data_IF_966656782970
#
_entry.id   IF_966656782970
#
_cell.length_a   1.000
_cell.length_b   1.000
_cell.length_c   1.000
_cell.angle_alpha   90.00
_cell.angle_beta   90.00
_cell.angle_gamma   90.00
#
_symmetry.space_group_name_H-M   'P 1'
#
loop_
_entity.id
_entity.type
_entity.pdbx_description
1 polymer ?
#
# COMPACT_ATOMS: atom_id res chain seq x y z
N UNK A 1 -4.92 6.02 -20.97
CA UNK A 1 -5.92 5.75 -20.98
C UNK A 1 -5.44 4.86 -19.36
N UNK A 2 -5.52 4.36 -18.27
CA UNK A 2 -5.06 3.70 -17.56
C UNK A 2 -5.48 2.81 -17.79
N UNK A 3 -4.50 1.62 -17.63
CA UNK A 3 -4.96 -0.02 -17.88
C UNK A 3 -4.92 -0.22 -16.59
N UNK A 4 -6.19 -2.06 -16.41
CA UNK A 4 -6.54 -2.73 -15.84
C UNK A 4 -5.85 -2.47 -14.53
N UNK A 5 -4.67 -2.89 -14.76
CA UNK A 5 -3.47 -3.17 -13.58
C UNK A 5 -3.17 -1.63 -12.46
N UNK A 6 -3.10 -0.71 -13.23
CA UNK A 6 -3.00 0.58 -12.87
C UNK A 6 -4.33 0.66 -11.65
N UNK A 7 -5.25 1.08 -12.30
CA UNK A 7 -6.40 0.88 -11.63
C UNK A 7 -6.47 0.02 -10.36
N UNK A 8 -6.38 -1.09 -10.58
CA UNK A 8 -6.27 -2.07 -9.48
C UNK A 8 -5.02 -2.17 -8.51
N UNK A 9 -4.26 -1.67 -9.02
CA UNK A 9 -3.45 -0.93 -7.86
C UNK A 9 -3.39 0.44 -7.32
N UNK A 10 -3.97 0.82 -7.31
CA UNK A 10 -4.37 1.98 -6.82
C UNK A 10 -4.67 2.06 -5.49
N UNK A 11 -5.63 1.64 -5.57
CA UNK A 11 -6.33 1.17 -4.21
C UNK A 11 -5.77 0.29 -2.79
N UNK A 12 -4.60 -0.65 -3.63
CA UNK A 12 -4.20 -1.24 -2.85
C UNK A 12 -2.44 -1.12 -2.55
N UNK A 13 -1.96 -0.27 -3.23
CA UNK A 13 -1.15 0.18 -2.86
C UNK A 13 -1.33 1.10 -1.95
N UNK A 14 -2.19 1.94 -1.89
CA UNK A 14 -2.43 3.00 -0.56
C UNK A 14 -2.45 1.88 0.42
N UNK A 15 -3.36 0.62 1.02
CA UNK A 15 -3.39 -0.14 1.56
C UNK A 15 -1.80 -0.59 2.49
N UNK A 16 -1.44 -1.40 1.28
CA UNK A 16 0.12 -1.43 1.40
C UNK A 16 0.96 -0.54 2.23
N UNK A 17 1.16 0.39 1.34
CA UNK A 17 2.16 1.68 2.09
C UNK A 17 1.65 1.51 3.34
N UNK A 18 -0.12 1.94 3.59
CA UNK A 18 -0.19 1.99 5.23
C UNK A 18 0.51 0.94 6.15
N UNK A 19 0.30 -0.27 5.63
CA UNK A 19 0.85 -1.73 6.21
C UNK A 19 2.12 -1.19 7.08
N UNK A 20 2.92 -1.25 5.45
CA UNK A 20 4.64 -0.72 5.45
C UNK A 20 4.87 -0.19 7.08
N UNK A 21 4.45 0.96 6.88
CA UNK A 21 4.68 1.98 7.84
C UNK A 21 3.85 2.14 9.03
N UNK A 22 3.25 0.88 9.83
CA UNK A 22 2.77 0.49 10.72
C UNK A 22 3.66 0.17 11.24
N UNK A 23 4.64 -0.68 10.66
CA UNK A 23 6.02 -1.20 11.58
C UNK A 23 6.62 -0.35 12.20
N UNK A 24 7.92 0.96 11.31
CA UNK A 24 8.05 2.11 11.45
C UNK A 24 8.49 2.53 10.16
N UNK A 25 8.72 4.46 10.40
CA UNK A 25 8.82 5.07 9.62
C UNK A 25 10.13 4.66 8.62
N UNK A 26 9.66 4.70 7.23
CA UNK A 26 10.48 4.15 6.27
C UNK A 26 10.23 5.17 5.05
N UNK A 27 11.13 5.22 4.28
CA UNK A 27 11.33 6.10 3.59
C UNK A 27 10.86 5.26 2.19
N UNK A 28 10.78 6.18 0.84
CA UNK A 28 9.71 5.57 -0.37
C UNK A 28 10.69 4.35 -0.99
N UNK A 29 11.66 4.26 -0.82
CA UNK A 29 12.60 3.47 -1.78
C UNK A 29 12.33 1.75 -0.51
N UNK A 30 12.72 2.28 0.24
CA UNK A 30 12.23 1.02 1.31
C UNK A 30 11.06 0.53 1.62
N UNK A 31 10.13 0.95 1.40
CA UNK A 31 8.42 1.02 1.45
C UNK A 31 8.32 -0.20 -0.13
N UNK A 32 9.00 0.32 -1.06
CA UNK A 32 8.96 -0.71 -1.73
C UNK A 32 9.25 -2.01 -2.31
N UNK A 33 10.90 -1.64 -1.27
CA UNK A 33 11.61 -3.02 -1.61
C UNK A 33 10.81 -3.98 -0.42
N UNK A 34 9.84 -3.78 0.80
CA UNK A 34 9.75 -4.28 1.22
C UNK A 34 7.77 -4.45 0.98
N UNK A 35 7.76 -4.34 0.45
CA UNK A 35 6.53 -4.67 -0.53
C UNK A 35 6.85 -6.13 -1.85
N UNK A 36 7.74 -5.72 -2.28
CA UNK A 36 8.47 -6.59 -3.13
C UNK A 36 8.60 -7.68 -2.81
N UNK A 37 9.45 -7.63 -1.50
CA UNK A 37 9.72 -8.77 -0.89
C UNK A 37 9.23 -9.52 -0.26
N UNK A 38 8.17 -8.90 0.26
CA UNK A 38 6.80 -9.51 1.07
C UNK A 38 5.99 -10.45 0.09
N UNK A 39 6.35 -10.56 -1.16
CA UNK A 39 5.34 -10.90 -1.93
C UNK A 39 6.13 -11.65 -3.33
N UNK A 40 7.59 -11.84 -2.94
CA UNK A 40 8.68 -12.55 -3.81
C UNK A 40 8.41 -12.01 -4.88
N UNK A 41 8.55 -10.77 -4.62
CA UNK A 41 8.72 -9.75 -6.31
C UNK A 41 7.45 -10.18 -7.55
N UNK A 42 6.26 -10.61 -6.91
CA UNK A 42 5.16 -11.40 -7.57
C UNK A 42 4.45 -9.48 -7.83
N UNK A 43 4.31 -8.33 -6.60
CA UNK A 43 3.96 -7.39 -6.89
C UNK A 43 5.18 -6.43 -6.87
N UNK A 44 5.70 -5.36 -8.00
CA UNK A 44 6.48 -4.72 -8.53
C UNK A 44 5.92 -2.74 -8.14
N UNK A 45 6.62 -2.47 -7.57
CA UNK A 45 5.82 -0.91 -7.17
C UNK A 45 7.15 -0.19 -7.66
N UNK A 46 6.32 0.48 -8.68
CA UNK A 46 7.45 1.71 -9.37
C UNK A 46 7.09 2.52 -8.99
N UNK A 47 8.31 3.74 -9.24
CA UNK A 47 7.97 5.13 -8.49
C UNK A 47 6.70 6.12 -9.22
N UNK A 48 6.54 5.68 -10.68
CA UNK A 48 5.88 6.34 -11.02
C UNK A 48 3.78 6.09 -10.19
N UNK A 49 3.87 5.39 -9.65
CA UNK A 49 2.94 4.60 -8.67
C UNK A 49 2.73 5.20 -7.52
N UNK A 50 4.30 5.08 -6.58
CA UNK A 50 4.67 5.34 -5.19
C UNK A 50 4.60 6.68 -5.30
N UNK A 51 5.25 7.43 -5.46
CA UNK A 51 4.86 9.07 -5.03
C UNK A 51 3.88 9.29 -5.24
N UNK A 52 3.44 9.42 -6.63
CA UNK A 52 1.91 9.74 -6.44
C UNK A 52 0.67 9.22 -5.12
N UNK A 53 1.28 7.85 -4.99
CA UNK A 53 0.35 7.32 -3.59
C UNK A 53 0.68 8.05 -2.70
N UNK A 54 1.99 7.88 -2.11
CA UNK A 54 2.47 8.59 -1.03
C UNK A 54 1.84 10.50 -0.93
N UNK A 55 1.82 10.83 -1.86
CA UNK A 55 1.31 12.31 -2.05
C UNK A 55 -0.02 12.50 -1.67
N UNK A 56 -0.98 11.59 -2.46
CA UNK A 56 -2.49 11.18 -2.14
C UNK A 56 -2.44 10.97 -0.41
N UNK A 57 -1.79 9.90 0.26
CA UNK A 57 -1.96 10.07 1.64
C UNK A 57 -1.41 10.84 2.64
N UNK A 58 -0.59 11.58 2.53
CA UNK A 58 -0.09 12.80 3.19
C UNK A 58 -0.82 14.15 3.23
N UNK A 59 -1.85 14.34 1.36
CA UNK A 59 -2.51 15.48 1.75
C UNK A 59 -3.83 14.81 2.91
N UNK A 60 -3.85 13.63 2.47
CA UNK A 60 -5.21 12.95 3.46
C UNK A 60 -4.76 13.05 4.67
N UNK A 61 -3.83 13.35 5.16
CA UNK A 61 -3.50 12.99 6.71
C UNK A 61 -3.19 12.62 7.60
N UNK A 62 -3.08 11.11 6.40
CA UNK A 62 -2.62 9.53 7.03
C UNK A 62 -1.65 9.46 7.28
N UNK A 63 -0.33 9.95 6.81
CA UNK A 63 0.74 9.99 7.05
C UNK A 63 1.46 10.95 6.62
N UNK A 64 2.70 11.17 7.87
CA UNK A 64 3.60 12.36 7.93
C UNK A 64 4.91 12.23 7.11
N UNK A 65 5.62 13.11 6.60
CA UNK A 65 6.78 13.07 5.98
C UNK A 65 7.68 13.81 6.89
N UNK A 66 8.84 13.14 7.50
CA UNK A 66 10.03 14.02 7.70
C UNK A 66 11.47 13.53 7.17
N UNK A 67 12.50 14.51 7.37
CA UNK A 67 13.83 14.61 6.24
C UNK A 67 14.89 13.71 7.15
N UNK A 68 15.31 12.81 7.01
CA UNK A 68 16.44 12.20 7.70
C UNK A 68 17.53 11.53 6.92
N UNK A 69 18.01 10.36 7.69
CA UNK A 69 19.19 10.15 6.85
C UNK A 69 18.95 8.29 6.57
N UNK A 70 19.28 8.09 5.19
CA UNK A 70 19.05 6.31 4.99
C UNK A 70 20.03 5.59 6.08
N UNK A 71 20.38 4.28 5.85
CA UNK A 71 21.29 3.11 5.67
C UNK A 71 22.81 3.55 5.08
N UNK A 72 22.20 4.20 3.74
CA UNK A 72 23.14 4.25 3.00
C UNK A 72 23.84 5.95 3.29
N UNK A 73 23.63 6.65 4.33
CA UNK A 73 24.16 7.73 4.33
C UNK A 73 23.27 9.43 3.79
N UNK A 74 22.34 8.88 3.24
CA UNK A 74 21.73 9.68 2.11
C UNK A 74 20.60 10.65 2.85
N UNK A 75 20.40 11.43 2.70
CA UNK A 75 19.13 12.38 3.06
C UNK A 75 18.00 11.72 2.15
N UNK A 76 17.03 11.84 3.15
CA UNK A 76 15.96 10.94 2.50
C UNK A 76 14.76 11.65 3.16
N UNK A 77 13.08 11.54 2.58
CA UNK A 77 12.26 11.50 2.87
C UNK A 77 11.78 10.75 3.93
N UNK A 78 11.59 10.16 4.93
CA UNK A 78 10.76 9.16 5.99
C UNK A 78 9.61 9.38 5.90
N UNK A 79 8.41 8.41 5.87
CA UNK A 79 6.99 8.78 6.29
C UNK A 79 6.24 7.82 7.51
N UNK A 80 5.68 8.35 8.42
CA UNK A 80 5.08 7.31 8.96
C UNK A 80 3.43 7.89 9.42
N UNK A 81 2.80 6.94 10.08
CA UNK A 81 1.49 6.95 10.29
C UNK A 81 1.21 7.28 11.42
N UNK A 82 -0.06 8.51 11.10
CA UNK A 82 -0.51 9.36 11.92
C UNK A 82 -2.00 8.46 12.97
N UNK A 83 -2.49 8.97 13.72
CA UNK A 83 -3.31 8.61 14.89
C UNK A 83 -4.23 8.32 13.13
N UNK A 84 -4.99 9.13 12.56
CA UNK A 84 -5.33 9.13 11.51
C UNK A 84 -5.34 7.62 10.38
N UNK A 85 -4.46 8.08 10.08
CA UNK A 85 -3.61 6.65 9.50
C UNK A 85 -3.86 5.28 9.84
N UNK A 86 -3.83 5.22 11.32
CA UNK A 86 -3.44 3.97 11.99
C UNK A 86 -5.05 3.56 11.85
N UNK A 87 -6.37 4.63 11.94
CA UNK A 87 -7.25 3.68 11.80
C UNK A 87 -7.98 3.64 10.25
N UNK A 88 -7.55 4.67 9.63
CA UNK A 88 -7.57 3.90 8.14
C UNK A 88 -6.92 2.74 7.65
N UNK A 89 -5.98 2.66 8.17
CA UNK A 89 -5.39 1.19 8.08
C UNK A 89 -6.27 0.11 8.51
N UNK A 90 -6.92 0.19 9.79
CA UNK A 90 -7.50 -1.03 10.25
C UNK A 90 -8.97 -1.36 9.52
N UNK A 91 -9.38 -0.11 8.86
CA UNK A 91 -10.58 -0.15 8.35
C UNK A 91 -10.50 -0.51 6.89
N UNK A 92 -9.71 -0.11 6.13
CA UNK A 92 -9.41 -0.53 5.11
C UNK A 92 -8.86 -2.57 5.02
N UNK A 93 -8.20 -2.64 5.73
CA UNK A 93 -7.25 -3.86 6.23
C UNK A 93 -8.81 -5.07 6.43
N UNK A 94 -9.93 -4.31 7.23
CA UNK A 94 -11.20 -5.20 7.39
C UNK A 94 -11.84 -5.55 6.34
N UNK A 95 -11.92 -4.41 5.22
CA UNK A 95 -12.74 -4.33 4.43
C UNK A 95 -11.97 -5.20 3.06
N UNK A 96 -10.73 -5.41 3.07
CA UNK A 96 -9.95 -6.04 2.19
C UNK A 96 -9.91 -7.36 2.19
N UNK A 97 -10.21 -7.76 3.73
CA UNK A 97 -10.30 -9.01 4.04
C UNK A 97 -11.63 -9.66 3.84
N UNK A 98 -12.79 -8.92 3.89
CA UNK A 98 -14.11 -9.43 3.06
C UNK A 98 -13.95 -9.23 1.74
N UNK A 99 -13.63 -8.10 0.87
CA UNK A 99 -13.34 -8.28 -0.41
C UNK A 99 -13.10 -9.60 -0.90
N UNK A 100 -11.54 -9.55 -0.69
CA UNK A 100 -10.85 -11.00 -1.21
C UNK A 100 -11.89 -12.02 -0.78
N UNK A 101 -12.11 -12.69 0.44
CA UNK A 101 -12.91 -13.48 0.92
C UNK A 101 -14.18 -13.92 -0.32
N UNK A 102 -15.06 -12.28 -0.16
CA UNK A 102 -16.11 -12.49 -1.31
C UNK A 102 -15.98 -12.92 -2.61
N UNK A 103 -15.00 -12.42 -3.21
CA UNK A 103 -14.02 -12.96 -4.72
C UNK A 103 -14.05 -13.99 -4.88
N UNK A 104 -13.02 -14.86 -3.58
CA UNK A 104 -13.02 -16.31 -3.65
C UNK A 104 -13.74 -16.64 -3.50
N UNK A 105 -15.17 -16.72 -2.96
CA UNK A 105 -16.22 -17.65 -2.76
C UNK A 105 -16.92 -17.72 -4.18
N UNK A 106 -16.59 -16.25 -5.44
CA UNK A 106 -17.19 -16.44 -6.25
C UNK A 106 -16.49 -17.44 -7.22
N UNK A 107 -15.18 -17.13 -7.51
CA UNK A 107 -14.21 -18.19 -7.98
C UNK A 107 -14.08 -19.57 -7.43
N UNK A 108 -14.51 -19.79 -6.17
CA UNK A 108 -14.49 -21.20 -5.96
C UNK A 108 -15.55 -21.84 -6.66
N UNK A 109 -16.91 -21.10 -6.54
CA UNK A 109 -17.94 -21.90 -6.51
C UNK A 109 -18.44 -22.52 -7.75
N UNK A 110 -19.13 -23.69 -7.78
CA UNK A 110 -19.30 -24.38 -9.03
C UNK A 110 -20.63 -23.86 -9.79
N UNK A 111 -20.70 -24.05 -11.17
CA UNK A 111 -21.84 -22.94 -11.86
C UNK A 111 -23.44 -23.75 -11.51
N UNK A 112 -23.58 -22.83 -11.32
CA UNK A 112 -25.22 -23.64 -11.03
C UNK A 112 -25.75 -24.21 -12.02
N UNK A 113 -26.78 -25.30 -12.08
CA UNK A 113 -27.38 -25.52 -12.86
C UNK A 113 -28.36 -24.31 -13.43
N UNK A 114 -28.59 -24.26 -14.75
CA UNK A 114 -30.04 -23.29 -15.55
C UNK A 114 -31.20 -23.82 -15.09
#
# INVERSE_FOLDING_TARGET
MADANTEFLKGTLDLMILKTLSWAPTHGYGIARWIEACTDDVLQVEEGSLYPALHRLEERGLILAEWGVSELGRKAKFYRLTATGKKQLRASNAYWARFTDAVSKVLETEPRPA
#
